data_IF_215798234773
#
_entry.id   IF_215798234773
#
_cell.length_a   1.000
_cell.length_b   1.000
_cell.length_c   1.000
_cell.angle_alpha   90.00
_cell.angle_beta   90.00
_cell.angle_gamma   90.00
#
_symmetry.space_group_name_H-M   'P 1'
#
loop_
_entity.id
_entity.type
_entity.pdbx_description
1 polymer ?
#
# COMPACT_ATOMS: atom_id res chain seq x y z
N UNK A 1 -6.17 4.44 2.94
CA UNK A 1 -5.28 3.73 3.12
C UNK A 1 -4.57 4.88 3.80
N UNK A 2 -3.71 4.54 5.45
CA UNK A 2 -3.26 5.71 5.46
C UNK A 2 -2.03 6.54 5.25
N UNK A 3 -1.57 5.58 4.66
CA UNK A 3 0.03 6.18 3.43
C UNK A 3 -0.92 7.62 2.50
N UNK A 4 -1.57 7.56 1.81
CA UNK A 4 -2.15 8.43 0.83
C UNK A 4 -2.84 9.65 1.59
N UNK A 5 -3.13 9.19 2.70
CA UNK A 5 -3.21 10.55 4.27
C UNK A 5 -2.31 11.01 4.65
N UNK A 6 -1.04 10.56 4.22
CA UNK A 6 0.35 11.03 4.99
C UNK A 6 0.72 10.56 6.60
N UNK A 7 -0.42 9.86 6.84
CA UNK A 7 -0.44 9.30 8.39
C UNK A 7 0.40 7.63 8.27
N UNK A 8 1.18 7.36 7.39
CA UNK A 8 2.05 6.34 7.25
C UNK A 8 2.91 6.53 6.14
N UNK A 9 4.72 6.33 6.32
CA UNK A 9 4.93 5.97 5.26
C UNK A 9 5.14 4.77 5.07
N UNK A 10 5.84 4.69 3.40
CA UNK A 10 6.59 2.95 3.07
C UNK A 10 6.75 2.07 3.97
N UNK A 11 8.09 2.60 4.36
CA UNK A 11 9.47 1.67 5.39
C UNK A 11 7.85 1.13 6.71
N UNK A 12 7.11 1.91 7.00
CA UNK A 12 5.89 1.34 7.73
C UNK A 12 5.65 -0.28 7.61
N UNK A 13 5.46 -0.21 6.58
CA UNK A 13 4.76 -1.17 6.01
C UNK A 13 6.17 -2.49 5.80
N UNK A 14 7.23 -2.28 5.82
CA UNK A 14 8.09 -3.17 6.06
C UNK A 14 8.65 -3.51 7.29
N UNK A 15 8.38 -2.66 8.04
CA UNK A 15 8.42 -2.81 9.61
C UNK A 15 7.16 -3.92 10.02
N UNK A 16 5.84 -3.36 9.59
CA UNK A 16 5.06 -4.48 9.92
C UNK A 16 5.08 -6.03 9.34
N UNK A 17 5.37 -6.13 7.89
CA UNK A 17 5.89 -7.59 7.06
C UNK A 17 6.92 -8.37 7.94
N UNK A 18 7.79 -7.49 7.92
CA UNK A 18 8.48 -8.27 9.13
C UNK A 18 8.64 -8.96 10.26
N UNK A 19 7.34 -8.32 11.07
CA UNK A 19 6.53 -8.73 12.63
C UNK A 19 5.65 -9.55 12.17
N UNK A 20 5.28 -10.15 10.81
CA UNK A 20 4.17 -11.00 10.53
C UNK A 20 4.97 -12.17 10.61
N UNK A 21 6.03 -12.50 10.45
CA UNK A 21 7.03 -13.76 10.28
C UNK A 21 6.76 -14.30 9.62
N UNK A 22 6.35 -15.87 9.56
CA UNK A 22 6.07 -16.54 8.53
C UNK A 22 4.28 -16.50 8.32
N UNK A 23 3.97 -15.36 8.36
CA UNK A 23 2.09 -15.64 8.17
C UNK A 23 1.89 -14.36 7.01
N UNK A 24 0.70 -14.34 6.41
CA UNK A 24 0.31 -13.64 5.05
C UNK A 24 0.35 -12.05 5.63
N UNK A 25 1.34 -10.83 5.00
CA UNK A 25 0.76 -9.86 4.97
C UNK A 25 -0.48 -9.61 4.24
N UNK A 26 -1.61 -8.99 4.52
CA UNK A 26 -2.40 -8.44 3.82
C UNK A 26 -2.80 -6.54 3.83
N UNK A 27 -2.27 -6.30 2.56
CA UNK A 27 -2.44 -4.65 2.22
C UNK A 27 -3.72 -4.86 1.14
N UNK A 28 -4.66 -3.83 2.57
CA UNK A 28 -6.14 -4.01 1.15
C UNK A 28 -5.82 -1.73 1.18
N UNK A 29 -6.12 -1.87 0.00
CA UNK A 29 -6.26 -0.61 -0.57
C UNK A 29 -7.22 -0.60 -1.38
N UNK A 30 -8.07 0.74 -1.40
CA UNK A 30 -9.07 1.27 -2.19
C UNK A 30 -8.09 2.47 -3.34
N UNK A 31 -8.64 1.82 -4.68
CA UNK A 31 -8.48 2.66 -5.61
C UNK A 31 -8.73 3.82 -6.13
N UNK A 32 -9.66 4.57 -4.97
CA UNK A 32 -10.20 5.80 -5.13
C UNK A 32 -9.24 6.36 -3.78
N UNK A 33 -8.54 6.04 -2.69
CA UNK A 33 -7.92 6.44 -1.90
C UNK A 33 -6.28 7.38 -3.08
N UNK A 34 -6.43 6.64 -4.25
CA UNK A 34 -4.80 7.15 -5.09
C UNK A 34 -5.62 8.37 -5.36
N UNK A 35 -6.56 8.45 -6.13
CA UNK A 35 -7.18 9.80 -6.64
C UNK A 35 -7.76 10.74 -6.19
N UNK A 36 -8.42 10.26 -4.74
CA UNK A 36 -9.44 11.18 -4.36
C UNK A 36 -9.49 10.89 -3.04
N UNK A 37 -9.27 12.45 -1.87
CA UNK A 37 -10.11 12.23 -0.33
C UNK A 37 -11.47 12.43 0.16
N UNK A 38 -12.05 12.03 0.97
CA UNK A 38 -12.55 11.91 1.66
C UNK A 38 -12.93 13.64 1.89
N UNK A 39 -12.15 14.47 2.78
CA UNK A 39 -12.54 15.57 2.98
C UNK A 39 -11.94 17.00 1.54
N UNK A 40 -11.21 16.32 0.59
CA UNK A 40 -11.15 17.37 -0.29
C UNK A 40 -11.16 16.75 -1.59
N UNK A 41 -12.06 16.00 -1.41
CA UNK A 41 -12.24 15.44 -3.30
C UNK A 41 -11.45 15.25 -4.03
N UNK A 42 -11.49 15.35 -5.20
CA UNK A 42 -9.68 14.37 -6.19
C UNK A 42 -9.17 15.50 -6.03
N UNK A 43 -8.06 14.47 -6.35
CA UNK A 43 -6.04 15.07 -5.81
C UNK A 43 -5.86 15.96 -7.14
N UNK A 44 -5.04 16.68 -7.22
CA UNK A 44 -3.92 17.19 -8.28
C UNK A 44 -3.38 15.90 -8.61
N UNK A 45 -2.82 15.83 -9.95
CA UNK A 45 -1.99 14.85 -11.07
C UNK A 45 -1.18 14.40 -9.89
N UNK A 46 -0.07 15.79 -9.75
CA UNK A 46 1.24 15.47 -8.87
C UNK A 46 1.03 14.46 -7.76
N UNK A 47 -0.13 14.52 -6.97
CA UNK A 47 -0.54 14.02 -6.05
C UNK A 47 -0.78 12.42 -5.65
N UNK A 48 -1.21 12.57 -7.04
CA UNK A 48 -2.08 11.28 -8.04
C UNK A 48 -0.11 9.68 -8.24
N UNK A 49 0.67 10.89 -9.06
CA UNK A 49 1.60 9.75 -9.27
C UNK A 49 2.73 9.56 -8.28
N UNK A 50 2.74 10.86 -7.53
CA UNK A 50 3.61 10.79 -5.69
C UNK A 50 2.78 9.13 -4.82
N UNK A 51 1.22 9.31 -4.67
CA UNK A 51 0.45 8.32 -3.99
C UNK A 51 0.93 7.11 -4.86
N UNK A 52 0.81 6.94 -6.26
CA UNK A 52 1.12 5.49 -7.10
C UNK A 52 2.62 5.31 -7.00
N UNK A 53 3.80 6.21 -6.98
CA UNK A 53 5.13 5.64 -6.55
C UNK A 53 5.37 5.04 -5.48
N UNK A 54 4.64 5.76 -4.23
CA UNK A 54 5.13 5.00 -2.92
C UNK A 54 3.92 4.07 -3.20
N UNK A 55 3.07 3.43 -3.63
CA UNK A 55 2.53 2.00 -3.80
C UNK A 55 4.19 1.32 -4.21
N UNK A 56 4.28 1.67 -5.36
CA UNK A 56 5.30 1.12 -6.27
C UNK A 56 6.48 0.58 -5.42
N UNK A 57 7.41 1.80 -3.91
CA UNK A 57 7.85 1.63 -3.95
C UNK A 57 7.63 0.41 -2.57
N UNK A 58 6.46 0.61 -1.99
CA UNK A 58 5.84 -0.55 -0.69
C UNK A 58 6.02 -1.92 -1.81
N UNK A 59 6.00 -2.31 -3.01
CA UNK A 59 5.45 -3.86 -3.33
C UNK A 59 7.16 -3.85 -3.69
N UNK A 60 7.75 -2.98 -4.37
CA UNK A 60 9.42 -3.71 -4.31
C UNK A 60 10.43 -3.86 -3.72
N UNK A 61 9.94 -3.17 -1.89
CA UNK A 61 10.99 -3.35 -0.64
C UNK A 61 10.10 -4.31 -0.20
N UNK A 62 9.01 -5.00 -0.33
CA UNK A 62 8.31 -6.06 -0.09
C UNK A 62 8.87 -7.40 -0.60
N UNK A 63 9.16 -7.47 -2.79
CA UNK A 63 9.57 -8.42 -3.42
C UNK A 63 10.58 -8.74 -2.97
N UNK A 64 11.65 -7.13 -2.70
CA UNK A 64 12.81 -7.72 -2.76
C UNK A 64 13.48 -8.21 -0.74
N UNK A 65 12.43 -8.39 0.06
CA UNK A 65 12.66 -8.79 1.32
C UNK A 65 12.20 -10.38 0.89
N UNK A 66 11.82 -10.95 -0.10
CA UNK A 66 11.35 -12.55 -0.53
C UNK A 66 10.00 -12.61 -0.17
N UNK A 67 8.64 -11.08 0.11
CA UNK A 67 7.61 -11.55 -0.40
C UNK A 67 6.99 -11.94 -1.73
N UNK A 68 5.70 -12.85 -1.81
CA UNK A 68 5.62 -13.21 -3.25
C UNK A 68 3.96 -12.74 -3.21
N UNK A 69 3.77 -11.74 -4.28
CA UNK A 69 2.24 -11.58 -4.77
C UNK A 69 1.14 -12.64 -4.61
N UNK A 70 0.26 -12.61 -3.85
CA UNK A 70 -0.76 -13.53 -4.13
C UNK A 70 -1.82 -12.85 -4.07
N UNK A 71 -3.22 -14.04 -4.67
CA UNK A 71 -4.74 -13.27 -4.62
C UNK A 71 -5.41 -13.83 -3.90
N UNK A 72 -6.50 -13.62 -2.83
CA UNK A 72 -6.84 -14.03 -1.95
C UNK A 72 -8.11 -15.08 -2.47
N UNK A 73 -7.97 -15.40 -3.14
CA UNK A 73 -8.78 -16.49 -4.00
C UNK A 73 -9.72 -16.93 -2.78
N UNK A 74 -11.51 -16.05 -2.56
CA UNK A 74 -12.65 -16.54 -1.89
C UNK A 74 -12.81 -18.21 -2.19
N UNK A 75 -12.34 -19.25 -0.66
CA UNK A 75 -12.76 -20.27 -0.70
C UNK A 75 -13.49 -20.71 -1.51
N UNK A 76 -14.02 -21.96 -2.25
CA UNK A 76 -15.01 -23.01 -3.02
C UNK A 76 -16.30 -23.02 -1.71
#
# INVERSE_FOLDING_TARGET
WPMHEGKRRPEDYMALARACGDADLVISTHSWHMVESRDSGPMPSDRVQFNRAQVEDVLRMLMDDGFEPSVICGGR
#
